data_IF_312318173246
#
_entry.id   IF_312318173246
#
_cell.length_a   1.000
_cell.length_b   1.000
_cell.length_c   1.000
_cell.angle_alpha   90.00
_cell.angle_beta   90.00
_cell.angle_gamma   90.00
#
_symmetry.space_group_name_H-M   'P 1'
#
loop_
_entity.id
_entity.type
_entity.pdbx_description
1 polymer ?
2 polymer ?
3 polymer ?
4 polymer ?
5 non-polymer ?
6 non-polymer ?
7 non-polymer ?
8 non-polymer ?
9 non-polymer ?
10 non-polymer ?
11 non-polymer ?
12 non-polymer ?
13 water ?
#
loop_
_entity_poly.entity_id
_entity_poly.type
_entity_poly.pdbx_seq_one_letter_code
_entity_poly.pdbx_strand_id
2 'polydeoxyribonucleotide' '(DC)(DG)(DG)(DC)(8OG)(DT)(DA)(DC)(DG)' ?
3 'polydeoxyribonucleotide' '(DC)(DG)(DT)(DA)(DA)' ?
4 'polydeoxyribonucleotide' '(DG)(DC)(DC)(DG)' ?
#
# COMPACT_ATOMS: atom_id res chain seq x y z
N UNK A 10 -10.66 20.25 -10.91
CA UNK A 10 -9.87 19.24 -10.24
C UNK A 10 -9.63 19.60 -8.76
N UNK A 11 -10.28 18.86 -7.86
CA UNK A 11 -10.13 19.16 -6.43
C UNK A 11 -8.72 18.85 -5.94
N UNK A 12 -8.38 19.45 -4.79
CA UNK A 12 -7.00 19.42 -4.36
C UNK A 12 -6.62 18.12 -3.64
N UNK A 13 -7.59 17.42 -3.05
CA UNK A 13 -7.31 16.18 -2.33
C UNK A 13 -7.67 14.96 -3.19
N UNK A 14 -6.85 13.92 -3.10
CA UNK A 14 -7.12 12.74 -3.92
C UNK A 14 -8.44 12.06 -3.56
N UNK A 15 -8.88 12.18 -2.31
CA UNK A 15 -10.13 11.54 -1.90
C UNK A 15 -11.37 12.23 -2.43
N UNK A 16 -11.20 13.37 -3.09
CA UNK A 16 -12.30 14.12 -3.68
C UNK A 16 -12.52 13.83 -5.15
N UNK A 17 -11.79 12.90 -5.73
CA UNK A 17 -11.93 12.68 -7.15
C UNK A 17 -11.74 11.20 -7.44
N UNK A 18 -12.43 10.66 -8.44
CA UNK A 18 -12.21 9.25 -8.79
C UNK A 18 -10.87 9.06 -9.48
N UNK A 19 -10.13 8.04 -9.05
CA UNK A 19 -8.86 7.70 -9.67
C UNK A 19 -8.89 6.23 -10.09
N UNK A 20 -9.01 5.95 -11.39
CA UNK A 20 -9.09 4.56 -11.85
C UNK A 20 -7.71 3.94 -11.88
N UNK A 21 -7.71 2.62 -11.99
CA UNK A 21 -6.47 1.87 -11.97
C UNK A 21 -5.65 2.15 -13.21
N UNK A 22 -6.29 2.18 -14.37
CA UNK A 22 -5.62 2.51 -15.60
C UNK A 22 -6.16 3.84 -16.11
N UNK A 23 -5.30 4.59 -16.79
CA UNK A 23 -5.63 5.97 -17.09
C UNK A 23 -4.91 6.41 -18.37
N UNK A 24 -4.80 7.73 -18.55
CA UNK A 24 -4.42 8.31 -19.83
C UNK A 24 -3.12 9.07 -19.76
N UNK A 25 -2.38 8.94 -18.66
CA UNK A 25 -1.15 9.71 -18.48
C UNK A 25 -0.09 8.86 -17.80
N UNK A 26 -0.02 7.59 -18.19
CA UNK A 26 0.79 6.60 -17.48
C UNK A 26 2.26 6.99 -17.44
N UNK A 27 2.83 7.36 -18.59
CA UNK A 27 4.24 7.74 -18.62
C UNK A 27 4.55 8.94 -17.76
N UNK A 28 3.69 9.96 -17.79
CA UNK A 28 3.93 11.15 -17.01
C UNK A 28 3.87 10.85 -15.53
N UNK A 29 2.86 10.08 -15.12
CA UNK A 29 2.74 9.77 -13.70
C UNK A 29 3.92 8.92 -13.23
N UNK A 30 4.38 7.98 -14.07
CA UNK A 30 5.50 7.13 -13.66
C UNK A 30 6.76 7.96 -13.42
N UNK A 31 6.99 8.99 -14.25
CA UNK A 31 8.17 9.82 -14.09
C UNK A 31 8.12 10.59 -12.77
N UNK A 32 6.96 11.16 -12.45
CA UNK A 32 6.85 11.91 -11.21
C UNK A 32 6.99 10.99 -10.00
N UNK A 33 6.53 9.76 -10.13
CA UNK A 33 6.65 8.82 -9.03
C UNK A 33 8.09 8.38 -8.82
N UNK A 34 8.93 8.37 -9.88
CA UNK A 34 10.37 8.17 -9.65
C UNK A 34 10.92 9.26 -8.76
N UNK A 35 10.57 10.51 -9.05
CA UNK A 35 11.10 11.60 -8.23
C UNK A 35 10.55 11.54 -6.81
N UNK A 36 9.30 11.10 -6.65
CA UNK A 36 8.74 10.94 -5.32
C UNK A 36 9.51 9.90 -4.54
N UNK A 37 9.77 8.75 -5.18
CA UNK A 37 10.49 7.66 -4.53
C UNK A 37 11.91 8.11 -4.14
N UNK A 38 12.58 8.81 -5.05
CA UNK A 38 13.92 9.30 -4.75
C UNK A 38 13.91 10.27 -3.58
N UNK A 39 12.91 11.14 -3.52
CA UNK A 39 12.78 12.04 -2.37
C UNK A 39 12.65 11.24 -1.07
N UNK A 40 11.86 10.18 -1.07
CA UNK A 40 11.73 9.37 0.13
C UNK A 40 13.04 8.74 0.56
N UNK A 41 13.84 8.30 -0.41
CA UNK A 41 15.13 7.72 -0.07
C UNK A 41 16.05 8.73 0.59
N UNK A 42 15.84 10.03 0.35
CA UNK A 42 16.61 11.08 0.98
C UNK A 42 15.95 11.67 2.22
N UNK A 43 14.83 11.11 2.66
CA UNK A 43 14.12 11.65 3.82
C UNK A 43 13.34 12.91 3.57
N UNK A 44 13.06 13.25 2.32
CA UNK A 44 12.37 14.49 1.97
C UNK A 44 10.88 14.18 1.81
N UNK A 45 10.19 14.05 2.95
CA UNK A 45 8.80 13.58 2.94
C UNK A 45 7.86 14.60 2.32
N UNK A 46 8.15 15.90 2.46
CA UNK A 46 7.31 16.90 1.82
C UNK A 46 7.36 16.83 0.30
N UNK A 47 8.58 16.77 -0.25
CA UNK A 47 8.73 16.62 -1.70
C UNK A 47 8.12 15.30 -2.18
N UNK A 48 8.34 14.21 -1.44
CA UNK A 48 7.70 12.94 -1.78
C UNK A 48 6.20 13.13 -1.94
N UNK A 49 5.57 13.82 -0.98
CA UNK A 49 4.12 14.00 -1.05
C UNK A 49 3.71 14.83 -2.27
N UNK A 50 4.41 15.94 -2.52
CA UNK A 50 4.02 16.76 -3.67
C UNK A 50 4.14 15.98 -4.98
N UNK A 51 5.25 15.24 -5.17
CA UNK A 51 5.41 14.49 -6.41
C UNK A 51 4.36 13.37 -6.52
N UNK A 52 4.07 12.70 -5.40
CA UNK A 52 3.00 11.68 -5.40
C UNK A 52 1.65 12.28 -5.76
N UNK A 53 1.34 13.44 -5.16
CA UNK A 53 0.06 14.09 -5.42
C UNK A 53 -0.04 14.57 -6.87
N UNK A 54 1.05 15.15 -7.41
CA UNK A 54 1.03 15.60 -8.80
C UNK A 54 0.83 14.41 -9.73
N UNK A 55 1.52 13.30 -9.46
CA UNK A 55 1.30 12.10 -10.25
C UNK A 55 -0.15 11.68 -10.18
N UNK A 56 -0.72 11.68 -8.97
CA UNK A 56 -2.09 11.23 -8.79
C UNK A 56 -3.09 12.11 -9.54
N UNK A 57 -2.83 13.43 -9.61
CA UNK A 57 -3.69 14.32 -10.37
C UNK A 57 -3.76 13.86 -11.83
N UNK A 58 -2.61 13.52 -12.40
CA UNK A 58 -2.61 13.09 -13.80
C UNK A 58 -3.39 11.80 -13.97
N UNK A 59 -3.32 10.90 -13.00
CA UNK A 59 -4.10 9.67 -13.08
C UNK A 59 -5.59 9.93 -13.13
N UNK A 60 -6.05 11.05 -12.55
CA UNK A 60 -7.47 11.37 -12.45
C UNK A 60 -7.99 12.14 -13.65
N UNK A 61 -7.10 12.54 -14.57
CA UNK A 61 -7.53 13.31 -15.73
C UNK A 61 -8.29 12.44 -16.72
N UNK A 62 -9.21 13.03 -17.49
CA UNK A 62 -10.03 12.25 -18.40
C UNK A 62 -9.39 11.97 -19.75
N UNK A 63 -8.21 12.53 -20.03
CA UNK A 63 -7.56 12.34 -21.31
C UNK A 63 -6.08 12.69 -21.18
N UNK A 64 -5.26 12.40 -22.19
CA UNK A 64 -3.82 12.67 -22.06
C UNK A 64 -3.50 14.16 -22.03
N UNK A 65 -2.51 14.51 -21.21
CA UNK A 65 -1.88 15.83 -21.31
C UNK A 65 -0.98 15.84 -22.55
N UNK A 66 -1.26 16.77 -23.46
CA UNK A 66 -0.49 16.94 -24.68
C UNK A 66 0.26 18.26 -24.74
N UNK A 67 -0.16 19.25 -23.97
CA UNK A 67 0.45 20.57 -24.02
C UNK A 67 0.61 21.09 -22.61
N UNK A 68 1.65 21.89 -22.41
CA UNK A 68 1.96 22.38 -21.07
C UNK A 68 0.83 23.22 -20.52
N UNK A 69 0.11 23.93 -21.39
CA UNK A 69 -0.98 24.78 -20.93
C UNK A 69 -2.05 23.99 -20.17
N UNK A 70 -2.20 22.70 -20.47
CA UNK A 70 -3.22 21.89 -19.79
C UNK A 70 -2.90 21.68 -18.31
N UNK A 71 -1.68 22.01 -17.86
CA UNK A 71 -1.36 21.93 -16.44
C UNK A 71 -1.80 23.15 -15.68
N UNK A 72 -2.13 24.24 -16.38
CA UNK A 72 -2.56 25.47 -15.72
C UNK A 72 -3.78 25.21 -14.86
N UNK A 73 -3.70 25.59 -13.60
CA UNK A 73 -4.80 25.40 -12.70
C UNK A 73 -4.84 24.06 -12.00
N UNK A 74 -4.06 23.08 -12.45
CA UNK A 74 -4.09 21.78 -11.77
C UNK A 74 -3.41 21.88 -10.41
N UNK A 75 -3.99 21.32 -9.37
CA UNK A 75 -3.33 21.37 -8.06
C UNK A 75 -2.07 20.51 -8.05
N UNK A 76 -1.07 20.98 -7.31
CA UNK A 76 0.19 20.30 -7.04
C UNK A 76 1.16 20.35 -8.20
N UNK A 77 0.87 21.14 -9.24
CA UNK A 77 1.79 21.40 -10.34
C UNK A 77 2.33 22.81 -10.22
N UNK A 78 3.59 22.91 -9.83
CA UNK A 78 4.30 24.17 -9.84
C UNK A 78 5.45 24.09 -10.80
N UNK A 79 6.49 24.89 -10.51
CA UNK A 79 7.62 25.02 -11.42
C UNK A 79 8.27 23.67 -11.70
N UNK A 80 8.50 22.86 -10.65
CA UNK A 80 9.32 21.66 -10.80
C UNK A 80 8.56 20.55 -11.52
N UNK A 81 7.34 20.22 -11.06
CA UNK A 81 6.58 19.16 -11.71
C UNK A 81 6.19 19.53 -13.13
N UNK A 82 5.94 20.83 -13.38
CA UNK A 82 5.59 21.26 -14.73
C UNK A 82 6.78 21.13 -15.67
N UNK A 83 7.98 21.41 -15.17
CA UNK A 83 9.16 21.27 -16.00
C UNK A 83 9.41 19.81 -16.35
N UNK A 84 9.18 18.90 -15.39
CA UNK A 84 9.30 17.47 -15.69
C UNK A 84 8.37 17.10 -16.83
N UNK A 85 7.11 17.54 -16.76
CA UNK A 85 6.13 17.19 -17.78
C UNK A 85 6.52 17.84 -19.11
N UNK A 86 6.92 19.11 -19.08
CA UNK A 86 7.33 19.81 -20.30
C UNK A 86 8.43 19.04 -21.01
N UNK A 87 9.44 18.57 -20.26
CA UNK A 87 10.56 17.87 -20.89
C UNK A 87 10.09 16.55 -21.49
N UNK A 88 9.21 15.83 -20.79
CA UNK A 88 8.69 14.59 -21.36
C UNK A 88 7.88 14.85 -22.62
N UNK A 89 7.07 15.91 -22.63
CA UNK A 89 6.27 16.23 -23.82
C UNK A 89 7.17 16.61 -24.98
N UNK A 90 8.22 17.38 -24.70
CA UNK A 90 9.07 17.92 -25.77
C UNK A 90 10.09 16.91 -26.26
N UNK A 91 10.62 16.04 -25.39
CA UNK A 91 11.74 15.18 -25.73
C UNK A 91 11.53 13.70 -25.44
N UNK A 92 10.42 13.32 -24.82
CA UNK A 92 10.15 11.94 -24.46
C UNK A 92 10.91 11.44 -23.26
N UNK A 93 11.73 12.29 -22.65
CA UNK A 93 12.56 11.92 -21.52
C UNK A 93 12.83 13.18 -20.72
N UNK A 94 12.95 13.02 -19.40
CA UNK A 94 13.29 14.10 -18.48
C UNK A 94 14.67 13.82 -17.91
N UNK A 95 15.62 14.73 -18.16
CA UNK A 95 17.00 14.48 -17.77
C UNK A 95 17.12 14.20 -16.27
N UNK A 96 16.38 14.94 -15.44
CA UNK A 96 16.49 14.69 -14.00
C UNK A 96 16.04 13.29 -13.65
N UNK A 97 14.93 12.86 -14.25
CA UNK A 97 14.40 11.53 -13.97
C UNK A 97 15.39 10.47 -14.41
N UNK A 98 15.98 10.63 -15.59
CA UNK A 98 16.94 9.64 -16.06
C UNK A 98 18.19 9.61 -15.20
N UNK A 99 18.64 10.76 -14.72
CA UNK A 99 19.79 10.82 -13.83
C UNK A 99 19.51 10.07 -12.53
N UNK A 100 18.30 10.23 -12.00
CA UNK A 100 17.91 9.47 -10.81
C UNK A 100 17.94 7.98 -11.11
N UNK A 101 17.29 7.59 -12.21
CA UNK A 101 17.16 6.17 -12.55
C UNK A 101 18.49 5.45 -12.58
N UNK A 102 19.50 6.06 -13.19
CA UNK A 102 20.78 5.37 -13.34
C UNK A 102 21.71 5.57 -12.17
N UNK A 103 21.31 6.35 -11.17
CA UNK A 103 22.23 6.65 -10.08
C UNK A 103 22.42 5.45 -9.16
N UNK A 104 23.66 5.28 -8.68
CA UNK A 104 23.97 4.19 -7.77
C UNK A 104 23.15 4.31 -6.50
N UNK A 105 22.97 5.54 -6.02
CA UNK A 105 22.19 5.76 -4.81
C UNK A 105 20.75 5.29 -4.98
N UNK A 106 20.09 5.73 -6.06
CA UNK A 106 18.70 5.33 -6.27
C UNK A 106 18.58 3.82 -6.42
N UNK A 107 19.42 3.22 -7.27
CA UNK A 107 19.28 1.80 -7.55
C UNK A 107 19.53 0.95 -6.32
N UNK A 108 20.52 1.33 -5.50
CA UNK A 108 20.81 0.53 -4.30
C UNK A 108 19.76 0.74 -3.22
N UNK A 109 19.33 1.99 -3.01
CA UNK A 109 18.28 2.21 -2.01
C UNK A 109 17.00 1.48 -2.40
N UNK A 110 16.66 1.48 -3.69
CA UNK A 110 15.50 0.73 -4.15
C UNK A 110 15.66 -0.76 -3.89
N UNK A 111 16.84 -1.31 -4.23
CA UNK A 111 17.10 -2.73 -4.01
C UNK A 111 16.98 -3.08 -2.54
N UNK A 112 17.61 -2.30 -1.66
CA UNK A 112 17.62 -2.63 -0.24
C UNK A 112 16.25 -2.42 0.40
N UNK A 113 15.58 -1.29 0.12
CA UNK A 113 14.28 -1.06 0.76
C UNK A 113 13.22 -2.04 0.30
N UNK A 114 13.40 -2.66 -0.88
CA UNK A 114 12.47 -3.68 -1.33
C UNK A 114 12.54 -4.94 -0.48
N UNK A 115 13.62 -5.12 0.28
CA UNK A 115 13.76 -6.28 1.16
C UNK A 115 12.78 -6.16 2.32
N UNK A 116 12.04 -7.23 2.58
CA UNK A 116 11.16 -7.31 3.74
C UNK A 116 12.01 -7.28 5.02
N UNK A 117 11.78 -6.28 5.86
CA UNK A 117 12.56 -6.06 7.06
C UNK A 117 13.54 -4.91 6.98
N UNK A 118 13.68 -4.29 5.81
CA UNK A 118 14.62 -3.20 5.56
C UNK A 118 13.82 -1.97 5.16
N UNK A 119 13.97 -0.88 5.91
CA UNK A 119 13.41 0.40 5.54
C UNK A 119 14.46 1.38 5.07
N UNK A 120 14.04 2.62 4.86
CA UNK A 120 14.95 3.65 4.35
C UNK A 120 16.14 3.83 5.29
N UNK A 121 15.89 3.89 6.59
CA UNK A 121 16.97 4.17 7.53
C UNK A 121 18.02 3.06 7.51
N UNK A 122 17.60 1.79 7.49
CA UNK A 122 18.56 0.70 7.43
C UNK A 122 19.29 0.69 6.10
N UNK A 123 18.55 0.82 5.00
CA UNK A 123 19.18 0.83 3.67
C UNK A 123 20.22 1.93 3.56
N UNK A 124 19.89 3.13 4.05
CA UNK A 124 20.81 4.26 3.99
C UNK A 124 22.07 3.98 4.79
N UNK A 125 21.93 3.37 5.97
CA UNK A 125 23.11 3.05 6.78
C UNK A 125 24.00 2.05 6.06
N UNK A 126 23.42 1.01 5.47
CA UNK A 126 24.19 0.06 4.67
C UNK A 126 24.85 0.74 3.47
N UNK A 127 24.11 1.62 2.79
CA UNK A 127 24.68 2.34 1.66
C UNK A 127 25.90 3.13 2.08
N UNK A 128 25.81 3.83 3.22
CA UNK A 128 26.93 4.62 3.71
C UNK A 128 28.09 3.74 4.14
N UNK A 129 27.82 2.52 4.60
CA UNK A 129 28.86 1.57 4.93
C UNK A 129 29.54 0.98 3.70
N UNK A 130 29.03 1.26 2.51
CA UNK A 130 29.63 0.77 1.29
C UNK A 130 28.95 -0.43 0.67
N UNK A 131 27.87 -0.95 1.27
CA UNK A 131 27.19 -2.12 0.74
C UNK A 131 26.34 -1.73 -0.46
N UNK A 132 26.28 -2.62 -1.45
CA UNK A 132 25.60 -2.31 -2.71
C UNK A 132 24.71 -3.42 -3.24
N UNK A 133 24.96 -4.69 -2.92
CA UNK A 133 24.24 -5.81 -3.54
C UNK A 133 23.67 -6.73 -2.47
N UNK A 134 22.72 -7.58 -2.89
CA UNK A 134 22.14 -8.52 -1.94
C UNK A 134 23.20 -9.48 -1.43
N UNK A 135 24.14 -9.88 -2.29
CA UNK A 135 25.20 -10.77 -1.80
C UNK A 135 26.13 -10.07 -0.81
N UNK A 136 26.32 -8.76 -0.95
CA UNK A 136 27.02 -8.02 0.10
C UNK A 136 26.35 -8.23 1.45
N UNK A 137 25.01 -8.25 1.46
CA UNK A 137 24.30 -8.41 2.72
C UNK A 137 24.40 -9.84 3.22
N UNK A 138 24.29 -10.80 2.31
CA UNK A 138 24.35 -12.19 2.71
C UNK A 138 25.71 -12.56 3.28
N UNK A 139 26.77 -11.89 2.80
CA UNK A 139 28.12 -12.19 3.28
C UNK A 139 28.35 -11.78 4.73
N UNK A 140 27.52 -10.89 5.26
CA UNK A 140 27.67 -10.40 6.64
C UNK A 140 26.37 -10.59 7.41
N UNK A 141 25.94 -11.85 7.59
CA UNK A 141 24.61 -12.09 8.19
C UNK A 141 24.53 -11.72 9.65
N UNK A 142 25.63 -11.36 10.29
CA UNK A 142 25.59 -10.93 11.67
C UNK A 142 24.84 -9.62 11.82
N UNK A 143 24.84 -8.79 10.79
CA UNK A 143 24.17 -7.51 10.81
C UNK A 143 22.70 -7.61 10.42
N UNK A 144 22.12 -8.80 10.36
CA UNK A 144 20.74 -8.98 9.90
C UNK A 144 19.84 -9.46 11.03
N UNK A 145 18.64 -8.88 11.10
CA UNK A 145 17.62 -9.42 11.99
C UNK A 145 17.05 -10.70 11.40
N UNK A 146 16.33 -11.45 12.24
CA UNK A 146 15.64 -12.65 11.75
C UNK A 146 14.67 -12.30 10.63
N UNK A 147 13.97 -11.19 10.76
CA UNK A 147 13.05 -10.74 9.72
C UNK A 147 13.79 -10.46 8.42
N UNK A 148 14.92 -9.78 8.51
CA UNK A 148 15.70 -9.44 7.32
C UNK A 148 16.29 -10.69 6.69
N UNK A 149 16.68 -11.65 7.52
CA UNK A 149 17.19 -12.91 6.98
C UNK A 149 16.14 -13.60 6.13
N UNK A 150 14.90 -13.65 6.62
CA UNK A 150 13.79 -14.24 5.85
C UNK A 150 13.50 -13.44 4.59
N UNK A 151 13.49 -12.12 4.70
CA UNK A 151 13.29 -11.30 3.52
C UNK A 151 14.35 -11.51 2.45
N UNK A 152 15.61 -11.71 2.86
CA UNK A 152 16.68 -11.91 1.90
C UNK A 152 16.64 -13.32 1.33
N UNK A 153 16.38 -14.33 2.17
CA UNK A 153 16.24 -15.69 1.63
C UNK A 153 15.13 -15.77 0.59
N UNK A 154 13.99 -15.13 0.86
CA UNK A 154 12.83 -15.25 0.00
C UNK A 154 12.73 -14.12 -1.02
N UNK A 155 13.78 -13.31 -1.15
CA UNK A 155 13.68 -12.09 -1.94
C UNK A 155 13.29 -12.36 -3.40
N UNK A 156 13.86 -13.41 -4.01
CA UNK A 156 13.56 -13.68 -5.41
C UNK A 156 12.08 -13.98 -5.60
N UNK A 157 11.53 -14.90 -4.81
CA UNK A 157 10.10 -15.21 -4.93
C UNK A 157 9.25 -13.97 -4.64
N UNK A 158 9.64 -13.20 -3.63
CA UNK A 158 8.84 -12.04 -3.26
C UNK A 158 8.90 -10.95 -4.31
N UNK A 159 9.85 -11.00 -5.23
CA UNK A 159 9.95 -10.07 -6.33
C UNK A 159 9.08 -10.44 -7.52
N UNK A 160 8.52 -11.65 -7.51
CA UNK A 160 7.66 -12.18 -8.56
C UNK A 160 6.23 -11.72 -8.33
N UNK A 161 5.55 -11.18 -9.35
CA UNK A 161 4.16 -10.74 -9.15
C UNK A 161 3.26 -11.84 -8.62
N UNK A 162 2.44 -11.48 -7.64
CA UNK A 162 1.32 -12.31 -7.20
C UNK A 162 0.18 -12.11 -8.16
N UNK A 163 -0.40 -13.21 -8.65
CA UNK A 163 -1.49 -13.16 -9.63
C UNK A 163 -2.85 -13.36 -8.97
N UNK A 164 -3.90 -12.91 -9.65
CA UNK A 164 -5.24 -13.10 -9.12
C UNK A 164 -5.56 -14.59 -8.89
N UNK A 165 -5.02 -15.50 -9.71
CA UNK A 165 -5.20 -16.93 -9.44
C UNK A 165 -4.58 -17.33 -8.11
N UNK A 166 -3.41 -16.78 -7.79
CA UNK A 166 -2.79 -17.08 -6.50
C UNK A 166 -3.71 -16.65 -5.36
N UNK A 167 -4.45 -15.56 -5.57
CA UNK A 167 -5.23 -14.97 -4.49
C UNK A 167 -6.39 -15.89 -4.08
N UNK A 168 -7.13 -16.41 -5.07
CA UNK A 168 -8.25 -17.28 -4.75
C UNK A 168 -7.80 -18.51 -3.95
N UNK A 169 -6.66 -19.09 -4.34
CA UNK A 169 -6.15 -20.26 -3.63
C UNK A 169 -5.77 -19.91 -2.20
N UNK A 170 -5.09 -18.78 -2.01
CA UNK A 170 -4.73 -18.36 -0.66
C UNK A 170 -5.96 -18.08 0.17
N UNK A 171 -6.98 -17.45 -0.42
CA UNK A 171 -8.15 -17.11 0.39
C UNK A 171 -8.86 -18.36 0.90
N UNK A 172 -8.94 -19.41 0.07
CA UNK A 172 -9.59 -20.63 0.53
C UNK A 172 -8.82 -21.25 1.69
N UNK A 173 -7.49 -21.21 1.61
CA UNK A 173 -6.64 -21.74 2.67
C UNK A 173 -6.81 -20.94 3.97
N UNK A 174 -6.86 -19.61 3.86
CA UNK A 174 -7.05 -18.78 5.05
C UNK A 174 -8.43 -19.01 5.66
N UNK A 175 -9.44 -19.12 4.81
CA UNK A 175 -10.80 -19.35 5.30
C UNK A 175 -10.91 -20.66 6.06
N UNK A 176 -10.20 -21.70 5.59
CA UNK A 176 -10.22 -22.98 6.29
C UNK A 176 -9.68 -22.83 7.70
N UNK A 177 -8.53 -22.16 7.84
CA UNK A 177 -7.95 -22.00 9.17
C UNK A 177 -8.82 -21.10 10.04
N UNK A 178 -9.34 -20.02 9.46
CA UNK A 178 -10.19 -19.08 10.21
C UNK A 178 -11.45 -19.78 10.70
N UNK A 179 -12.05 -20.63 9.87
CA UNK A 179 -13.25 -21.36 10.27
C UNK A 179 -13.06 -22.30 11.43
N UNK A 180 -11.87 -22.91 11.54
CA UNK A 180 -11.58 -23.76 12.69
C UNK A 180 -11.26 -22.93 13.90
N UNK A 181 -10.56 -21.81 13.69
CA UNK A 181 -10.19 -20.96 14.81
C UNK A 181 -11.43 -20.35 15.45
N UNK A 182 -12.40 -19.97 14.63
CA UNK A 182 -13.60 -19.32 15.15
C UNK A 182 -14.72 -19.47 14.14
N UNK A 183 -15.56 -20.48 14.28
CA UNK A 183 -16.70 -20.63 13.37
C UNK A 183 -17.53 -19.35 13.27
N UNK A 184 -17.89 -19.01 12.04
CA UNK A 184 -18.62 -17.81 11.76
C UNK A 184 -17.76 -16.63 11.36
N UNK A 185 -16.45 -16.70 11.60
CA UNK A 185 -15.59 -15.59 11.22
C UNK A 185 -15.47 -15.54 9.72
N UNK A 186 -15.30 -14.32 9.21
CA UNK A 186 -15.27 -14.08 7.77
C UNK A 186 -13.91 -13.55 7.36
N UNK A 187 -13.62 -13.73 6.07
CA UNK A 187 -12.37 -13.30 5.46
C UNK A 187 -12.72 -12.44 4.26
N UNK A 188 -12.22 -11.20 4.25
CA UNK A 188 -12.43 -10.27 3.15
C UNK A 188 -11.11 -9.90 2.48
N UNK A 189 -11.06 -10.02 1.15
CA UNK A 189 -9.90 -9.57 0.38
C UNK A 189 -9.86 -8.05 0.36
N UNK A 190 -8.70 -7.49 0.73
CA UNK A 190 -8.52 -6.04 0.75
C UNK A 190 -7.32 -5.66 -0.09
N UNK A 191 -6.70 -4.52 0.21
CA UNK A 191 -5.54 -4.05 -0.54
C UNK A 191 -5.80 -3.84 -2.03
N UNK A 192 -4.73 -3.88 -2.79
CA UNK A 192 -4.80 -3.56 -4.20
C UNK A 192 -5.70 -4.48 -5.00
N UNK A 193 -5.80 -5.76 -4.61
CA UNK A 193 -6.69 -6.64 -5.36
C UNK A 193 -8.15 -6.21 -5.21
N UNK A 194 -8.54 -5.69 -4.06
CA UNK A 194 -9.92 -5.19 -3.95
C UNK A 194 -10.14 -3.94 -4.81
N UNK A 195 -9.08 -3.17 -5.09
CA UNK A 195 -9.15 -2.04 -6.01
C UNK A 195 -9.13 -2.46 -7.47
N UNK A 196 -9.07 -3.76 -7.76
CA UNK A 196 -9.11 -4.25 -9.13
C UNK A 196 -7.78 -4.59 -9.75
N UNK A 197 -6.68 -4.52 -9.00
CA UNK A 197 -5.38 -4.88 -9.57
C UNK A 197 -5.37 -6.33 -10.01
N UNK A 198 -4.68 -6.60 -11.10
CA UNK A 198 -4.58 -7.99 -11.56
C UNK A 198 -3.33 -8.67 -11.04
N UNK A 199 -2.38 -7.90 -10.54
CA UNK A 199 -1.16 -8.38 -9.92
C UNK A 199 -0.88 -7.60 -8.65
N UNK A 200 -0.03 -8.16 -7.80
CA UNK A 200 0.39 -7.45 -6.61
C UNK A 200 1.69 -8.00 -6.09
N UNK A 201 2.19 -7.32 -5.04
CA UNK A 201 3.37 -7.71 -4.28
C UNK A 201 3.02 -8.60 -3.10
N UNK A 202 1.77 -8.60 -2.67
CA UNK A 202 1.33 -9.37 -1.53
C UNK A 202 -0.19 -9.48 -1.63
N UNK A 203 -0.77 -10.20 -0.67
CA UNK A 203 -2.21 -10.34 -0.58
C UNK A 203 -2.63 -9.91 0.82
N UNK A 204 -3.69 -9.12 0.90
CA UNK A 204 -4.19 -8.55 2.15
C UNK A 204 -5.59 -9.07 2.47
N UNK A 205 -5.75 -9.57 3.71
CA UNK A 205 -7.02 -10.08 4.15
C UNK A 205 -7.44 -9.43 5.46
N UNK A 206 -8.73 -9.18 5.59
CA UNK A 206 -9.34 -8.60 6.78
C UNK A 206 -10.34 -9.59 7.34
N UNK A 207 -10.20 -9.90 8.63
CA UNK A 207 -10.96 -10.96 9.30
C UNK A 207 -11.82 -10.32 10.39
N UNK A 208 -13.09 -10.73 10.48
CA UNK A 208 -13.94 -10.25 11.56
C UNK A 208 -14.93 -11.36 11.92
N UNK A 209 -15.86 -11.04 12.84
CA UNK A 209 -16.90 -11.99 13.24
C UNK A 209 -18.14 -11.17 13.52
N UNK A 210 -19.33 -11.65 13.14
CA UNK A 210 -20.54 -10.82 13.28
C UNK A 210 -20.93 -10.51 14.71
N UNK A 211 -20.45 -11.27 15.68
CA UNK A 211 -20.73 -11.04 17.09
C UNK A 211 -19.58 -10.25 17.73
N UNK A 212 -19.85 -8.99 18.05
CA UNK A 212 -18.85 -8.12 18.65
C UNK A 212 -18.20 -8.77 19.85
N UNK A 213 -16.87 -8.76 19.84
CA UNK A 213 -16.07 -9.32 20.90
C UNK A 213 -15.58 -10.72 20.61
N UNK A 214 -16.26 -11.47 19.74
CA UNK A 214 -15.83 -12.83 19.49
C UNK A 214 -14.51 -12.89 18.76
N UNK A 215 -14.11 -11.79 18.11
CA UNK A 215 -12.85 -11.79 17.39
C UNK A 215 -11.63 -11.61 18.29
N UNK A 216 -11.84 -11.29 19.57
CA UNK A 216 -10.71 -11.13 20.48
C UNK A 216 -9.87 -12.39 20.52
N UNK A 217 -8.54 -12.23 20.43
CA UNK A 217 -7.62 -13.36 20.52
C UNK A 217 -7.61 -14.27 19.30
N UNK A 218 -8.23 -13.84 18.21
CA UNK A 218 -8.41 -14.70 17.05
C UNK A 218 -7.10 -14.93 16.28
N UNK A 219 -6.28 -13.90 16.08
CA UNK A 219 -5.22 -14.06 15.11
C UNK A 219 -4.16 -15.09 15.54
N UNK A 220 -3.79 -15.18 16.83
CA UNK A 220 -2.89 -16.27 17.24
C UNK A 220 -3.44 -17.64 16.92
N UNK A 221 -4.76 -17.81 17.08
CA UNK A 221 -5.37 -19.10 16.79
C UNK A 221 -5.33 -19.41 15.30
N UNK A 222 -5.48 -18.37 14.47
CA UNK A 222 -5.39 -18.56 13.04
C UNK A 222 -3.97 -18.91 12.63
N UNK A 223 -3.00 -18.18 13.17
CA UNK A 223 -1.62 -18.38 12.78
C UNK A 223 -1.13 -19.76 13.18
N UNK A 224 -1.50 -20.22 14.38
CA UNK A 224 -1.05 -21.54 14.83
C UNK A 224 -1.55 -22.62 13.90
N UNK A 225 -2.79 -22.47 13.42
CA UNK A 225 -3.39 -23.47 12.55
C UNK A 225 -2.75 -23.45 11.16
N UNK A 226 -2.50 -22.26 10.60
CA UNK A 226 -1.78 -22.21 9.33
C UNK A 226 -0.38 -22.80 9.46
N UNK A 227 0.29 -22.51 10.58
CA UNK A 227 1.62 -23.07 10.82
C UNK A 227 1.57 -24.59 10.89
N UNK A 228 0.54 -25.14 11.54
CA UNK A 228 0.45 -26.60 11.64
C UNK A 228 0.16 -27.26 10.30
N UNK A 229 -0.46 -26.55 9.36
CA UNK A 229 -0.65 -27.05 8.01
C UNK A 229 0.59 -26.88 7.13
N UNK A 230 1.70 -26.39 7.70
CA UNK A 230 2.93 -26.27 6.95
C UNK A 230 2.95 -25.13 5.96
N UNK A 231 2.06 -24.16 6.10
CA UNK A 231 1.90 -23.11 5.10
C UNK A 231 2.67 -21.85 5.41
N UNK A 232 3.26 -21.73 6.59
CA UNK A 232 3.88 -20.49 7.01
C UNK A 232 5.38 -20.66 6.92
N UNK A 233 5.98 -19.92 5.99
CA UNK A 233 7.44 -19.91 5.89
C UNK A 233 8.05 -18.95 6.88
N UNK A 234 7.34 -17.88 7.25
CA UNK A 234 7.83 -16.90 8.21
C UNK A 234 6.66 -16.14 8.83
N UNK A 235 6.72 -15.97 10.15
CA UNK A 235 5.92 -14.93 10.81
C UNK A 235 6.61 -14.57 12.11
N UNK A 236 6.19 -13.45 12.69
CA UNK A 236 6.75 -13.03 13.98
C UNK A 236 6.00 -13.66 15.15
N UNK A 256 -0.31 -12.02 21.82
CA UNK A 256 -1.48 -11.22 21.48
C UNK A 256 -1.17 -10.24 20.35
N UNK A 257 -2.01 -10.24 19.31
CA UNK A 257 -1.77 -9.35 18.18
C UNK A 257 -2.97 -9.38 17.24
N UNK A 258 -3.05 -8.34 16.37
CA UNK A 258 -4.17 -8.17 15.45
C UNK A 258 -3.74 -7.92 14.01
N UNK A 259 -2.45 -7.81 13.74
CA UNK A 259 -1.91 -7.75 12.39
C UNK A 259 -0.76 -8.74 12.32
N UNK A 260 -0.71 -9.51 11.23
CA UNK A 260 0.36 -10.49 10.99
C UNK A 260 0.92 -10.26 9.60
N UNK A 261 2.25 -10.12 9.51
CA UNK A 261 2.92 -9.92 8.23
C UNK A 261 3.67 -11.22 7.94
N UNK A 262 3.07 -12.08 7.12
CA UNK A 262 3.50 -13.46 6.93
C UNK A 262 4.18 -13.64 5.58
N UNK A 263 4.99 -14.70 5.49
CA UNK A 263 5.37 -15.28 4.21
C UNK A 263 4.77 -16.68 4.16
N UNK A 264 3.93 -16.91 3.17
CA UNK A 264 3.17 -18.15 2.95
C UNK A 264 3.83 -18.99 1.88
N UNK A 265 3.66 -20.30 2.01
CA UNK A 265 4.00 -21.25 0.98
C UNK A 265 2.80 -21.48 0.07
N UNK A 266 2.89 -21.02 -1.17
CA UNK A 266 1.81 -21.14 -2.15
C UNK A 266 2.12 -22.25 -3.16
N UNK A 267 1.27 -23.27 -3.31
CA UNK A 267 1.51 -24.29 -4.33
C UNK A 267 1.70 -23.72 -5.72
N UNK A 268 2.53 -24.41 -6.51
CA UNK A 268 2.80 -24.15 -7.90
C UNK A 268 2.89 -25.51 -8.59
N UNK A 269 2.67 -25.58 -9.89
CA UNK A 269 2.80 -26.88 -10.57
C UNK A 269 4.10 -27.59 -10.22
N UNK A 270 4.00 -28.70 -9.51
CA UNK A 270 5.19 -29.46 -9.14
C UNK A 270 6.11 -28.80 -8.15
N UNK A 271 5.70 -27.66 -7.58
CA UNK A 271 6.56 -26.99 -6.60
C UNK A 271 5.71 -26.00 -5.80
N UNK A 272 6.31 -24.87 -5.43
CA UNK A 272 5.62 -23.84 -4.66
C UNK A 272 6.45 -22.58 -4.75
N UNK A 273 5.85 -21.48 -4.27
CA UNK A 273 6.60 -20.23 -4.18
C UNK A 273 6.21 -19.50 -2.91
N UNK A 274 7.14 -18.69 -2.39
CA UNK A 274 6.86 -17.84 -1.24
C UNK A 274 6.05 -16.60 -1.66
N UNK A 275 5.05 -16.24 -0.85
CA UNK A 275 4.18 -15.09 -1.10
C UNK A 275 3.95 -14.34 0.20
N UNK A 276 4.07 -13.02 0.16
CA UNK A 276 3.72 -12.20 1.31
C UNK A 276 2.21 -12.12 1.46
N UNK A 277 1.74 -12.36 2.68
CA UNK A 277 0.32 -12.24 3.03
C UNK A 277 0.22 -11.43 4.32
N UNK A 278 -0.70 -10.46 4.35
CA UNK A 278 -1.02 -9.70 5.54
C UNK A 278 -2.41 -10.11 6.03
N UNK A 279 -2.50 -10.48 7.30
CA UNK A 279 -3.77 -10.79 7.95
C UNK A 279 -4.03 -9.76 9.04
N UNK A 280 -5.24 -9.22 9.07
CA UNK A 280 -5.63 -8.23 10.07
C UNK A 280 -7.01 -8.60 10.60
N UNK A 281 -7.18 -8.46 11.91
CA UNK A 281 -8.44 -8.73 12.58
C UNK A 281 -9.01 -7.41 13.06
N UNK A 282 -10.32 -7.24 12.92
CA UNK A 282 -11.02 -6.09 13.49
C UNK A 282 -12.34 -6.54 14.07
N UNK A 283 -12.80 -5.91 15.15
CA UNK A 283 -14.18 -6.15 15.59
C UNK A 283 -15.16 -5.58 14.58
N UNK A 284 -16.35 -6.19 14.52
CA UNK A 284 -17.28 -5.84 13.46
C UNK A 284 -17.69 -4.37 13.57
N UNK A 285 -17.72 -3.81 14.78
CA UNK A 285 -18.01 -2.38 14.94
C UNK A 285 -17.03 -1.50 14.18
N UNK A 286 -15.79 -1.95 14.04
CA UNK A 286 -14.75 -1.19 13.36
C UNK A 286 -14.55 -1.63 11.92
N UNK A 287 -15.24 -2.68 11.49
CA UNK A 287 -14.94 -3.27 10.19
C UNK A 287 -14.98 -2.28 9.05
N UNK A 288 -15.97 -1.38 8.95
CA UNK A 288 -15.95 -0.40 7.84
C UNK A 288 -14.70 0.46 7.82
N UNK A 289 -14.21 0.87 8.99
CA UNK A 289 -12.99 1.67 9.05
C UNK A 289 -11.77 0.87 8.67
N UNK A 290 -11.75 -0.40 9.06
CA UNK A 290 -10.59 -1.24 8.75
C UNK A 290 -10.59 -1.58 7.28
N UNK A 291 -11.78 -1.88 6.73
CA UNK A 291 -11.91 -2.16 5.31
C UNK A 291 -11.45 -0.95 4.50
N UNK A 292 -11.93 0.23 4.87
CA UNK A 292 -11.55 1.44 4.17
C UNK A 292 -10.03 1.64 4.21
N UNK A 293 -9.48 1.57 5.41
CA UNK A 293 -8.04 1.77 5.55
C UNK A 293 -7.20 0.75 4.78
N UNK A 294 -7.52 -0.53 4.91
CA UNK A 294 -6.75 -1.59 4.27
C UNK A 294 -7.04 -1.75 2.78
N UNK A 295 -8.06 -1.07 2.24
CA UNK A 295 -8.27 -1.09 0.80
C UNK A 295 -7.44 -0.02 0.08
N UNK A 296 -7.02 1.03 0.77
CA UNK A 296 -6.08 1.97 0.19
C UNK A 296 -6.69 2.78 -0.95
N UNK A 297 -5.89 3.23 -1.93
CA UNK A 297 -4.44 3.14 -1.91
C UNK A 297 -3.82 3.85 -0.70
N UNK A 298 -2.51 3.66 -0.54
CA UNK A 298 -1.80 4.32 0.56
C UNK A 298 -1.96 5.83 0.47
N UNK A 299 -1.75 6.39 -0.73
CA UNK A 299 -1.90 7.84 -0.89
C UNK A 299 -3.35 8.25 -0.66
N UNK A 300 -4.31 7.47 -1.17
CA UNK A 300 -5.71 7.78 -0.94
C UNK A 300 -6.01 7.91 0.54
N UNK A 301 -5.48 7.00 1.36
CA UNK A 301 -5.78 7.02 2.79
C UNK A 301 -5.09 8.18 3.51
N UNK A 302 -3.83 8.49 3.15
CA UNK A 302 -3.18 9.68 3.71
C UNK A 302 -3.98 10.92 3.38
N UNK A 303 -4.43 11.02 2.12
CA UNK A 303 -5.21 12.17 1.68
C UNK A 303 -6.56 12.23 2.40
N UNK A 304 -7.23 11.09 2.57
CA UNK A 304 -8.50 11.04 3.28
C UNK A 304 -8.35 11.45 4.74
N UNK A 305 -7.30 10.94 5.40
CA UNK A 305 -7.08 11.33 6.79
C UNK A 305 -6.70 12.79 6.91
N UNK A 306 -5.93 13.30 5.93
CA UNK A 306 -5.58 14.72 5.92
C UNK A 306 -6.82 15.58 5.73
N UNK A 307 -7.66 15.19 4.77
CA UNK A 307 -8.94 15.88 4.52
C UNK A 307 -9.81 15.89 5.76
N UNK A 308 -10.01 14.72 6.37
CA UNK A 308 -10.82 14.61 7.56
C UNK A 308 -10.39 15.63 8.61
N UNK A 309 -9.11 15.64 8.94
CA UNK A 309 -8.62 16.47 10.05
C UNK A 309 -8.62 17.95 9.67
N UNK A 310 -8.08 18.28 8.49
CA UNK A 310 -7.86 19.67 8.12
C UNK A 310 -9.13 20.35 7.63
N UNK A 311 -9.99 19.63 6.91
CA UNK A 311 -11.20 20.22 6.35
C UNK A 311 -12.42 20.00 7.22
N UNK A 312 -12.50 18.88 7.95
CA UNK A 312 -13.69 18.55 8.73
C UNK A 312 -13.44 18.54 10.23
N UNK A 313 -12.20 18.68 10.68
CA UNK A 313 -11.90 18.65 12.11
C UNK A 313 -12.13 17.33 12.79
N UNK A 314 -12.13 16.24 12.04
CA UNK A 314 -12.39 14.91 12.56
C UNK A 314 -11.13 14.07 12.38
N UNK A 315 -10.90 13.13 13.30
CA UNK A 315 -9.67 12.34 13.30
C UNK A 315 -9.98 10.91 12.86
N UNK A 316 -9.40 10.50 11.72
CA UNK A 316 -9.70 9.23 11.08
C UNK A 316 -8.53 8.25 11.23
N UNK A 317 -8.84 7.00 11.55
CA UNK A 317 -7.85 5.92 11.43
C UNK A 317 -8.59 4.64 11.06
N UNK A 318 -7.87 3.51 11.08
CA UNK A 318 -8.48 2.25 10.68
C UNK A 318 -9.37 1.64 11.75
N UNK A 319 -9.53 2.33 12.89
CA UNK A 319 -10.42 1.89 13.95
C UNK A 319 -11.69 2.72 14.07
N UNK A 320 -11.72 3.94 13.54
CA UNK A 320 -12.86 4.80 13.80
C UNK A 320 -12.61 6.23 13.33
N UNK A 321 -13.59 7.07 13.63
CA UNK A 321 -13.61 8.47 13.23
C UNK A 321 -14.06 9.28 14.43
N UNK A 322 -13.19 10.15 14.93
CA UNK A 322 -13.37 10.79 16.23
C UNK A 322 -13.64 12.27 16.06
N UNK A 323 -14.67 12.76 16.77
CA UNK A 323 -14.95 14.18 16.86
C UNK A 323 -14.29 14.71 18.12
N UNK A 324 -13.21 15.49 18.01
CA UNK A 324 -12.47 15.90 19.21
C UNK A 324 -13.14 17.00 20.00
N UNK A 325 -14.19 17.62 19.45
CA UNK A 325 -14.96 18.61 20.21
C UNK A 325 -16.00 17.92 21.08
N UNK A 326 -16.86 17.09 20.48
CA UNK A 326 -17.83 16.33 21.25
C UNK A 326 -17.20 15.14 21.98
N UNK A 327 -15.96 14.76 21.64
CA UNK A 327 -15.31 13.59 22.22
C UNK A 327 -16.16 12.34 21.97
N UNK A 328 -16.59 12.18 20.72
CA UNK A 328 -17.44 11.05 20.33
C UNK A 328 -16.90 10.41 19.07
N UNK A 329 -17.15 9.10 18.97
CA UNK A 329 -16.81 8.30 17.79
C UNK A 329 -18.04 8.10 16.93
N UNK A 330 -17.85 8.21 15.62
CA UNK A 330 -18.93 7.99 14.68
C UNK A 330 -19.13 6.50 14.47
N UNK A 331 -20.37 6.04 14.60
CA UNK A 331 -20.67 4.67 14.29
C UNK A 331 -20.79 4.59 12.78
N UNK A 332 -20.22 3.56 12.22
CA UNK A 332 -20.39 3.33 10.79
C UNK A 332 -20.74 1.88 10.56
N UNK A 333 -21.70 1.66 9.66
CA UNK A 333 -22.07 0.31 9.26
C UNK A 333 -21.56 -0.05 7.88
N UNK A 334 -20.94 0.90 7.18
CA UNK A 334 -20.50 0.71 5.81
C UNK A 334 -19.46 1.78 5.46
N UNK A 335 -18.68 1.49 4.42
CA UNK A 335 -17.81 2.51 3.87
C UNK A 335 -18.62 3.71 3.39
N UNK A 336 -19.80 3.45 2.80
CA UNK A 336 -20.68 4.53 2.39
C UNK A 336 -20.97 5.48 3.55
N UNK A 337 -21.21 4.94 4.76
CA UNK A 337 -21.44 5.78 5.93
C UNK A 337 -20.26 6.74 6.16
N UNK A 338 -19.05 6.22 6.01
CA UNK A 338 -17.88 7.03 6.33
C UNK A 338 -17.72 8.17 5.34
N UNK A 339 -17.88 7.88 4.04
CA UNK A 339 -17.84 8.96 3.05
C UNK A 339 -18.90 10.01 3.35
N UNK A 340 -20.12 9.56 3.72
CA UNK A 340 -21.16 10.54 4.06
C UNK A 340 -20.78 11.39 5.27
N UNK A 341 -20.25 10.75 6.32
CA UNK A 341 -19.83 11.48 7.52
C UNK A 341 -18.89 12.62 7.16
N UNK A 342 -17.95 12.35 6.26
CA UNK A 342 -16.93 13.29 5.85
C UNK A 342 -17.38 14.24 4.74
N UNK A 343 -18.63 14.15 4.29
CA UNK A 343 -19.09 15.08 3.28
C UNK A 343 -18.49 14.85 1.91
N UNK A 344 -18.12 13.62 1.59
CA UNK A 344 -17.48 13.27 0.32
C UNK A 344 -18.40 12.37 -0.50
N UNK A 345 -18.38 12.56 -1.80
CA UNK A 345 -19.07 11.62 -2.67
C UNK A 345 -18.41 10.25 -2.55
N UNK A 346 -19.23 9.21 -2.50
CA UNK A 346 -18.71 7.85 -2.38
C UNK A 346 -17.87 7.48 -3.59
N UNK A 347 -16.75 6.82 -3.33
CA UNK A 347 -15.90 6.25 -4.36
C UNK A 347 -15.79 4.75 -4.13
N UNK A 348 -16.13 3.90 -5.08
CA UNK A 348 -15.91 2.48 -4.90
C UNK A 348 -14.43 2.19 -4.90
N UNK A 349 -14.01 1.01 -4.44
CA UNK A 349 -12.56 0.72 -4.33
C UNK A 349 -11.78 0.91 -5.63
N UNK A 350 -12.40 0.58 -6.77
CA UNK A 350 -11.78 0.72 -8.07
C UNK A 350 -11.49 2.16 -8.45
N UNK A 351 -12.07 3.14 -7.75
CA UNK A 351 -11.79 4.54 -7.98
C UNK A 351 -10.97 5.18 -6.88
N UNK A 352 -10.29 4.36 -6.06
CA UNK A 352 -9.41 4.82 -4.99
C UNK A 352 -7.93 4.59 -5.31
N UNK A 353 -7.62 4.45 -6.59
CA UNK A 353 -6.25 4.14 -7.05
C UNK A 353 -5.41 5.41 -7.18
N UNK A 354 -5.45 6.24 -6.14
CA UNK A 354 -4.65 7.47 -6.13
C UNK A 354 -3.18 7.15 -6.12
X LIG E 1 -0.18 -6.15 2.45
X LIG F 1 -1.13 -5.24 -0.71
X LIG G 1 11.52 -3.03 3.00
X LIG H 1 -4.84 2.96 11.71
X LIG I 1 10.97 17.62 1.87
X LIG J 1 4.27 -28.01 -1.43
X LIG K 1 -2.23 -3.48 -1.56
X LIG K 1 -1.66 -2.22 -2.16
X LIG K 1 -1.69 -2.27 -3.67
X LIG K 1 -2.40 -0.94 -1.90
X LIG K 1 -0.19 -1.93 -1.59
X LIG K 1 1.07 -2.84 -1.99
X LIG K 1 1.46 -2.72 -3.44
X LIG K 1 2.23 -2.37 -1.14
X LIG K 1 0.68 -4.29 -1.77
X LIG L 1 -4.81 0.97 7.59
X LIG L 1 -4.69 2.27 7.02
X LIG L 1 -3.46 0.26 7.46
X LIG L 1 -2.76 0.49 8.67
X LIG M 1 -1.05 -4.58 -13.56
X LIG M 1 -2.25 -4.36 -12.21
X LIG M 1 -1.90 -5.29 -11.14
X LIG M 1 -2.14 -2.99 -11.74
X LIG M 1 -3.55 -4.68 -12.78
X LIG N 1 -1.46 -2.29 -2.15
X LIG N 1 -2.25 -1.03 -1.89
X LIG N 1 -1.91 -3.50 -1.39
X LIG N 1 -1.19 -2.54 -3.62
X LIG N 1 1.27 -2.91 -1.86
X LIG N 1 2.40 -2.48 -0.94
X LIG N 1 0.78 -4.34 -1.87
X LIG N 1 0.00 -1.95 -1.58
X LIG N 1 2.49 -1.18 -3.72
X LIG N 1 1.72 -2.55 -3.37
#
# INVERSE_FOLDING_TARGET
GSAAASPAWMPAYACQRPTPLTHHNTGLSEALEILAEAAGFEGSEGRLLTFCRAASVLKALPSPVTTLSQLQGLPHFGEHSSRVVQELLEHGVCEEVERVRRSERYQTMKLFTQIFGVGVKTADRWYREGLRTLDDLREQPQKLTQQQKAGLQHHQDLSTPVLRSDVDALQQVVEEAVGQALPGATVTLTGGFRRGKLQGHDVDFLITHPKEGQEAGLLPRVMCRLQDQGLILYHQHQHSCCESPTRLAQQSHMDAFERSFCIFRLPQPGSWKAVRVDLVVAPVSQFPFALLGWTGSKLFQRELRRFSRKEKGLWLNSHGLFDPEQKTFFQAASEEDIFRHLGLEYLPPEQRNA
MN MN
MG MG
NA NA
CL CL
CL CL
CL CL
PPV O11 P1 O21 O31 OPP P2 O12 O22 O32
EDO C1 O1 C2 O2
EPE C10 S O1S O2S O3S
ATP PG O1G O2G O3G PB O1B O2B O3B PA O3A
#
